data_IF_920493296068
#
_entry.id   IF_920493296068
#
_cell.length_a   1.000
_cell.length_b   1.000
_cell.length_c   1.000
_cell.angle_alpha   90.00
_cell.angle_beta   90.00
_cell.angle_gamma   90.00
#
_symmetry.space_group_name_H-M   'P 1'
#
loop_
_entity.id
_entity.type
_entity.pdbx_description
1 polymer ?
#
# COMPACT_ATOMS: atom_id res chain seq x y z
N UNK A 1 7.13 -8.86 6.80
CA UNK A 1 6.93 -7.68 5.99
C UNK A 1 5.21 -7.20 6.78
N UNK A 2 5.37 -5.91 7.06
CA UNK A 2 3.70 -5.47 7.91
C UNK A 2 2.71 -4.32 6.89
N UNK A 3 1.57 -4.48 6.42
CA UNK A 3 0.78 -3.81 5.46
C UNK A 3 0.31 -2.89 6.58
N UNK A 4 0.20 -1.57 6.18
CA UNK A 4 -0.63 -0.92 6.71
C UNK A 4 -1.45 0.43 5.38
N UNK A 5 -2.76 0.09 5.84
CA UNK A 5 -3.76 0.21 4.90
C UNK A 5 -4.85 1.24 5.41
N UNK A 6 -5.45 2.01 4.55
CA UNK A 6 -6.25 3.02 5.10
C UNK A 6 -6.22 4.53 4.20
N UNK A 7 -7.67 5.11 4.18
CA UNK A 7 -7.47 6.54 3.66
C UNK A 7 -6.46 7.60 3.40
N UNK A 8 -6.30 8.22 2.10
CA UNK A 8 -5.24 9.56 2.62
C UNK A 8 -5.22 10.40 3.76
N UNK A 9 -3.84 10.59 4.51
CA UNK A 9 -3.86 11.76 5.77
C UNK A 9 -5.16 11.33 6.57
N UNK A 10 -5.11 9.48 7.07
CA UNK A 10 -5.69 8.59 8.15
C UNK A 10 -4.85 8.60 9.24
N UNK A 11 -3.59 9.21 9.35
CA UNK A 11 -2.10 8.72 10.60
C UNK A 11 -1.35 7.52 10.44
N UNK A 12 -1.67 7.28 8.97
CA UNK A 12 -0.87 5.87 9.12
C UNK A 12 0.55 5.71 9.07
N UNK A 13 1.15 7.25 8.40
CA UNK A 13 2.84 7.21 8.69
C UNK A 13 2.95 7.49 10.24
N UNK A 14 2.21 8.26 11.18
CA UNK A 14 2.39 8.29 12.82
C UNK A 14 2.15 7.01 13.19
N UNK A 15 0.95 5.84 13.01
CA UNK A 15 0.82 4.59 13.33
C UNK A 15 1.99 3.54 13.15
N UNK A 16 2.94 3.89 12.09
CA UNK A 16 3.77 3.05 11.48
C UNK A 16 5.18 3.14 12.18
N UNK A 17 5.47 4.13 12.34
CA UNK A 17 6.63 5.15 12.89
C UNK A 17 6.67 4.43 14.79
N UNK A 18 5.75 4.61 15.31
CA UNK A 18 5.50 4.49 16.76
C UNK A 18 5.61 2.98 16.71
N UNK A 19 4.94 2.40 16.25
CA UNK A 19 5.12 0.88 16.28
C UNK A 19 5.83 -0.16 15.50
N UNK A 20 6.41 0.47 14.46
CA UNK A 20 7.64 -0.27 13.70
C UNK A 20 8.54 0.32 13.51
N UNK A 21 9.30 0.84 14.78
CA UNK A 21 10.50 1.61 14.66
C UNK A 21 11.80 0.83 14.10
N UNK A 22 12.75 1.68 12.96
CA UNK A 22 13.82 0.62 12.74
C UNK A 22 13.26 -0.46 12.02
N UNK A 23 12.40 -0.36 10.96
CA UNK A 23 11.93 -1.36 9.98
C UNK A 23 11.89 -0.06 8.68
N UNK A 24 12.55 -0.58 7.71
CA UNK A 24 11.75 0.52 6.28
C UNK A 24 10.42 0.29 6.09
N UNK A 25 10.49 2.16 6.17
CA UNK A 25 8.98 2.03 5.92
C UNK A 25 8.94 2.39 4.60
N UNK A 26 7.92 1.83 3.43
CA UNK A 26 7.89 2.29 2.27
C UNK A 26 6.59 3.08 1.94
N UNK A 27 6.84 4.45 2.50
CA UNK A 27 5.55 5.46 2.77
C UNK A 27 4.98 5.57 1.45
N UNK A 28 3.91 5.98 0.92
CA UNK A 28 2.67 5.74 -0.01
C UNK A 28 2.78 5.45 -1.11
N UNK A 29 2.85 4.21 -1.13
CA UNK A 29 3.20 2.99 -1.86
C UNK A 29 2.18 3.19 -3.03
N UNK A 30 0.95 3.80 -2.94
CA UNK A 30 0.40 3.92 -4.35
C UNK A 30 1.13 5.01 -5.13
N UNK A 31 1.95 6.02 -4.52
CA UNK A 31 2.40 6.77 -5.62
C UNK A 31 3.56 6.88 -6.35
N UNK A 32 3.76 5.35 -5.72
CA UNK A 32 5.35 4.82 -6.22
C UNK A 32 4.57 4.06 -7.42
N UNK A 33 3.64 3.15 -7.15
CA UNK A 33 2.64 2.15 -8.00
C UNK A 33 2.43 3.18 -9.07
N UNK A 34 1.75 4.97 -9.06
CA UNK A 34 1.42 4.99 -10.01
C UNK A 34 2.38 5.88 -11.16
N UNK A 35 3.46 6.46 -10.59
CA UNK A 35 4.58 6.10 -11.39
C UNK A 35 5.56 5.19 -11.98
N UNK A 36 5.18 4.28 -11.42
CA UNK A 36 5.66 2.80 -12.30
C UNK A 36 5.07 2.43 -13.26
N UNK A 37 3.68 2.61 -12.78
CA UNK A 37 2.88 2.57 -14.22
C UNK A 37 2.33 3.21 -15.13
N UNK A 38 3.04 4.45 -15.17
CA UNK A 38 3.10 5.89 -16.30
C UNK A 38 4.23 5.84 -16.98
N UNK A 39 5.03 4.56 -16.35
CA UNK A 39 6.42 4.23 -17.15
C UNK A 39 5.90 2.82 -17.69
N UNK A 40 4.77 2.22 -17.87
CA UNK A 40 4.47 0.94 -18.24
C UNK A 40 4.97 -0.14 -17.83
N UNK A 41 5.41 0.03 -16.66
CA UNK A 41 6.37 -1.17 -15.39
C UNK A 41 5.34 -2.41 -14.92
N UNK A 42 5.53 -3.73 -15.08
CA UNK A 42 4.57 -4.51 -14.29
C UNK A 42 4.44 -3.91 -13.05
N UNK A 43 3.30 -3.51 -12.50
CA UNK A 43 2.97 -3.26 -11.12
C UNK A 43 3.64 -4.18 -9.83
N UNK A 44 2.79 -5.64 -10.54
CA UNK A 44 2.71 -6.86 -9.85
C UNK A 44 4.09 -7.05 -9.47
N UNK A 45 4.82 -7.38 -10.40
CA UNK A 45 6.63 -7.77 -10.43
C UNK A 45 7.39 -6.99 -9.88
N UNK A 46 7.19 -5.31 -9.73
CA UNK A 46 7.75 -4.67 -9.39
C UNK A 46 7.69 -4.62 -7.78
N UNK A 47 6.59 -4.75 -7.05
CA UNK A 47 5.74 -5.11 -6.30
C UNK A 47 6.98 -6.51 -5.38
N UNK A 48 6.69 -7.31 -6.13
CA UNK A 48 7.41 -8.93 -4.98
C UNK A 48 9.08 -8.34 -5.41
N UNK A 49 9.69 -7.75 -6.28
CA UNK A 49 10.96 -7.56 -6.39
C UNK A 49 11.38 -6.75 -4.68
N UNK A 50 10.37 -5.67 -4.88
CA UNK A 50 10.45 -4.67 -3.57
C UNK A 50 10.35 -5.74 -2.74
N UNK A 51 9.20 -6.49 -2.35
CA UNK A 51 9.16 -7.09 -1.26
C UNK A 51 10.54 -7.99 -1.07
N UNK A 52 10.88 -9.18 -2.19
CA UNK A 52 12.02 -9.55 -2.16
C UNK A 52 13.25 -8.73 -1.30
N UNK A 53 13.44 -7.83 -1.68
CA UNK A 53 14.66 -6.84 -1.47
C UNK A 53 14.74 -6.40 -0.04
N UNK A 54 13.81 -5.50 0.25
CA UNK A 54 13.43 -5.73 1.62
C UNK A 54 12.17 -6.56 2.74
N UNK A 55 12.27 -7.81 2.69
CA UNK A 55 11.41 -8.62 3.37
C UNK A 55 10.81 -7.99 4.86
N UNK A 56 11.49 -7.21 6.17
CA UNK A 56 11.17 -6.69 6.97
C UNK A 56 10.32 -5.68 7.04
N UNK A 57 10.32 -4.99 5.96
CA UNK A 57 9.39 -3.60 5.41
C UNK A 57 7.96 -3.52 6.03
N UNK A 58 7.46 -2.21 6.50
CA UNK A 58 6.77 -1.60 6.32
C UNK A 58 6.08 -1.00 4.93
N UNK A 59 4.78 -1.39 4.66
CA UNK A 59 4.36 -0.84 3.45
C UNK A 59 3.06 0.01 3.84
N UNK A 60 3.28 1.02 3.56
CA UNK A 60 1.59 2.09 3.53
C UNK A 60 1.13 1.87 2.31
N UNK A 61 -0.14 2.23 2.43
CA UNK A 61 -0.52 1.84 0.99
C UNK A 61 -2.05 2.11 1.20
N UNK A 62 -2.15 3.67 0.21
CA UNK A 62 -3.67 4.73 0.12
C UNK A 62 -4.69 3.49 -0.12
N UNK A 63 -6.01 3.19 0.17
CA UNK A 63 -6.97 2.49 -0.07
C UNK A 63 -7.75 3.50 -1.36
N UNK A 64 -7.96 3.33 -2.45
CA UNK A 64 -8.31 4.00 -3.43
C UNK A 64 -9.53 3.30 -4.36
N UNK A 65 -9.85 2.00 -3.79
CA UNK A 65 -11.20 1.11 -4.42
C UNK A 65 -12.30 1.39 -3.44
N UNK A 66 -12.46 2.27 -2.70
CA UNK A 66 -13.98 2.53 -2.08
C UNK A 66 -14.52 3.42 -2.58
N UNK A 67 -14.48 4.35 -3.51
CA UNK A 67 -15.24 4.85 -3.98
C UNK A 67 -16.07 4.50 -5.06
N UNK A 68 -17.07 5.80 -6.25
CA UNK A 68 -17.16 5.55 -8.07
C UNK A 68 -16.12 5.16 -8.45
N UNK A 69 -16.39 4.44 -9.35
CA UNK A 69 -15.40 4.16 -10.58
C UNK A 69 -14.86 5.41 -11.14
N UNK A 70 -13.82 5.54 -11.48
CA UNK A 70 -12.94 6.46 -12.41
C UNK A 70 -13.74 6.83 -14.08
N UNK A 71 -14.12 7.72 -14.25
CA UNK A 71 -14.19 8.12 -15.56
C UNK A 71 -13.11 8.07 -16.78
N UNK A 72 -11.86 8.60 -16.35
CA UNK A 72 -10.64 8.06 -16.78
C UNK A 72 -10.07 6.72 -16.68
N UNK A 73 -9.47 6.87 -17.90
CA UNK A 73 -9.02 5.22 -18.12
C UNK A 73 -7.68 4.78 -17.31
N UNK A 74 -6.80 5.77 -17.18
CA UNK A 74 -5.56 5.88 -16.44
C UNK A 74 -6.12 5.63 -14.94
N UNK A 75 -6.89 6.38 -14.39
CA UNK A 75 -7.32 6.63 -12.84
C UNK A 75 -7.67 5.29 -12.67
N UNK A 76 -9.00 4.24 -13.63
CA UNK A 76 -9.27 3.22 -13.06
C UNK A 76 -7.96 1.98 -13.28
N UNK A 77 -7.02 1.91 -14.43
CA UNK A 77 -5.78 1.46 -14.40
C UNK A 77 -5.20 1.42 -13.29
N UNK A 78 -5.21 2.48 -12.38
CA UNK A 78 -3.96 2.68 -11.19
C UNK A 78 -4.62 2.30 -9.91
N UNK A 79 -6.18 2.91 -10.16
CA UNK A 79 -6.79 2.01 -9.12
C UNK A 79 -7.06 0.44 -8.99
N UNK A 80 -7.11 -0.10 -10.18
CA UNK A 80 -6.67 -1.97 -10.45
C UNK A 80 -5.75 -2.59 -9.80
N UNK A 81 -4.86 -1.70 -10.22
CA UNK A 81 -3.23 -1.72 -9.77
C UNK A 81 -2.52 -1.76 -8.53
N UNK A 82 -3.10 -0.94 -7.45
CA UNK A 82 -2.84 -0.53 -6.28
C UNK A 82 -3.78 -1.62 -5.43
N UNK A 83 -4.99 -1.87 -5.95
CA UNK A 83 -5.87 -3.00 -5.74
C UNK A 83 -4.50 -4.47 -5.73
N UNK A 84 -4.57 -4.70 -6.85
CA UNK A 84 -4.39 -5.81 -7.07
C UNK A 84 -2.92 -5.72 -5.78
N UNK A 85 -2.01 -5.13 -6.06
CA UNK A 85 -0.56 -4.87 -5.28
C UNK A 85 -0.97 -4.99 -4.03
N UNK A 86 -2.02 -4.30 -3.21
CA UNK A 86 -2.60 -4.42 -2.00
C UNK A 86 -2.81 -6.13 -1.29
N UNK A 87 -3.87 -6.61 -2.37
CA UNK A 87 -4.34 -8.23 -2.56
C UNK A 87 -2.63 -8.54 -1.96
N UNK A 88 -1.77 -8.70 -2.96
CA UNK A 88 -0.78 -9.37 -3.17
C UNK A 88 0.10 -9.08 -1.60
N UNK A 89 0.38 -8.16 -1.26
CA UNK A 89 0.82 -7.60 -0.10
C UNK A 89 0.17 -8.17 1.44
N UNK A 90 -1.26 -8.10 1.17
CA UNK A 90 -1.67 -8.37 2.44
C UNK A 90 -2.15 -9.95 2.35
N UNK A 91 -1.65 -10.95 2.16
CA UNK A 91 -1.83 -12.18 1.24
C UNK A 91 -0.25 -12.33 2.00
N UNK A 92 1.22 -11.61 1.74
CA UNK A 92 2.25 -11.93 2.35
C UNK A 92 2.51 -11.17 3.92
N UNK A 93 1.85 -10.70 4.24
CA UNK A 93 2.09 -9.93 5.41
C UNK A 93 2.30 -10.74 6.45
N UNK A 94 3.05 -10.55 7.61
CA UNK A 94 2.77 -11.08 8.85
C UNK A 94 1.62 -10.14 9.44
N UNK A 95 1.02 -9.18 9.26
CA UNK A 95 0.18 -8.14 10.29
C UNK A 95 -0.02 -7.23 9.13
N UNK A 96 -1.49 -7.08 9.44
CA UNK A 96 -2.52 -6.33 8.41
C UNK A 96 -3.48 -4.85 9.21
N UNK A 97 -2.60 -4.02 8.97
CA UNK A 97 -3.55 -3.16 9.45
C UNK A 97 -4.64 -2.20 8.87
N UNK A 98 -5.72 -2.00 9.24
CA UNK A 98 -6.66 -1.03 8.55
C UNK A 98 -6.21 1.07 9.23
N UNK A 99 -5.92 1.99 9.43
CA UNK A 99 -5.68 2.72 9.97
C UNK A 99 -6.94 4.05 9.38
N UNK A 100 -8.14 4.60 10.49
CA UNK A 100 -8.70 5.19 10.16
C UNK A 100 -9.19 6.27 10.77
N UNK A 101 -9.11 7.88 10.78
CA UNK A 101 -9.12 8.75 12.02
C UNK A 101 -8.09 8.05 12.91
N UNK A 102 -6.90 8.11 12.25
CA UNK A 102 -5.77 7.47 13.61
C UNK A 102 -6.14 6.37 14.13
N UNK A 103 -7.04 5.48 14.28
CA UNK A 103 -7.14 4.78 14.70
C UNK A 103 -7.15 3.32 14.16
N UNK A 104 -5.74 2.39 14.69
CA UNK A 104 -5.36 1.30 14.25
C UNK A 104 -6.62 -0.12 14.52
N UNK A 105 -7.01 -0.68 13.28
CA UNK A 105 -7.51 -1.76 13.30
C UNK A 105 -6.86 -2.97 12.72
N UNK A 106 -6.33 -3.91 13.63
CA UNK A 106 -5.97 -5.49 13.23
C UNK A 106 -6.87 -6.08 12.00
N UNK A 107 -6.01 -6.57 10.89
CA UNK A 107 -6.83 -7.19 10.21
C UNK A 107 -6.76 -8.72 10.15
N UNK A 108 -5.29 -8.98 10.24
CA UNK A 108 -4.54 -9.53 10.51
C UNK A 108 -2.76 -9.83 10.89
#
# INVERSE_FOLDING_TARGET
MILVTGGKYQGKTAFAREHFAGRKIMEAYDETIAKRLECGMDILEETKKDLNEYPDSVFILNEIGGGVTPVDAGERQLRDAVGQAGCFLAGQALEVYRVTAGLALRLK
#
